data_IF_102345343353
#
_entry.id   IF_102345343353
#
_cell.length_a   1.000
_cell.length_b   1.000
_cell.length_c   1.000
_cell.angle_alpha   90.00
_cell.angle_beta   90.00
_cell.angle_gamma   90.00
#
_symmetry.space_group_name_H-M   'P 1'
#
loop_
_entity.id
_entity.type
_entity.pdbx_description
1 polymer ?
#
# COMPACT_ATOMS: atom_id res chain seq x y z
N UNK A 1 1.19 6.34 -3.54
CA UNK A 1 0.80 5.20 -4.40
C UNK A 1 -0.21 4.29 -3.79
N UNK A 2 0.10 2.87 -3.36
CA UNK A 2 -0.23 1.74 -2.71
C UNK A 2 -1.73 2.04 -1.81
N UNK A 3 -1.17 2.79 -0.72
CA UNK A 3 -2.04 3.14 0.65
C UNK A 3 -3.30 3.88 -0.41
N UNK A 4 -3.01 5.05 -1.24
CA UNK A 4 -4.10 5.32 -1.75
C UNK A 4 -5.41 4.65 -2.41
N UNK A 5 -4.49 3.74 -3.12
CA UNK A 5 -4.91 2.89 -4.18
C UNK A 5 -6.11 1.92 -3.56
N UNK A 6 -5.66 1.43 -2.12
CA UNK A 6 -5.81 0.51 -1.17
C UNK A 6 -7.48 0.78 -0.77
N UNK A 7 -7.52 2.66 -1.11
CA UNK A 7 -8.60 3.51 -0.40
C UNK A 7 -9.78 3.71 -1.85
N UNK A 8 -9.22 3.08 -2.68
CA UNK A 8 -10.00 3.44 -4.01
C UNK A 8 -9.65 4.74 -4.58
N UNK A 9 -8.70 5.39 -4.14
CA UNK A 9 -8.16 6.51 -4.95
C UNK A 9 -7.44 5.93 -6.11
N UNK A 10 -7.06 6.94 -6.73
CA UNK A 10 -5.55 7.48 -7.77
C UNK A 10 -4.39 7.21 -7.11
N UNK A 11 -3.81 6.75 -7.45
CA UNK A 11 -2.78 5.70 -6.40
C UNK A 11 -1.63 6.80 -6.68
N UNK A 12 -1.38 7.28 -8.06
CA UNK A 12 -0.05 8.20 -8.20
C UNK A 12 -0.75 9.45 -9.22
N UNK A 13 -1.85 10.18 -8.94
CA UNK A 13 -2.07 11.83 -9.93
C UNK A 13 -1.02 12.16 -10.36
N UNK A 14 -1.00 13.54 -11.52
CA UNK A 14 -0.14 13.70 -12.01
C UNK A 14 0.59 14.80 -11.30
N UNK A 15 -0.41 15.73 -10.69
CA UNK A 15 -0.08 16.43 -9.23
C UNK A 15 1.33 15.78 -8.45
N UNK A 16 1.48 14.27 -8.43
CA UNK A 16 2.43 14.32 -7.59
C UNK A 16 3.44 13.50 -8.61
N UNK A 17 3.28 13.43 -9.93
CA UNK A 17 4.35 12.94 -10.53
C UNK A 17 4.90 14.40 -11.05
N UNK A 18 4.37 15.45 -11.31
CA UNK A 18 4.87 16.91 -11.38
C UNK A 18 5.60 17.47 -10.28
N UNK A 19 5.26 17.26 -9.33
CA UNK A 19 5.77 18.06 -7.86
C UNK A 19 7.28 16.73 -7.11
N UNK A 20 7.34 15.60 -7.42
CA UNK A 20 8.20 14.76 -7.54
C UNK A 20 9.13 14.58 -8.68
N UNK A 21 8.43 14.79 -9.71
CA UNK A 21 9.57 14.40 -11.03
C UNK A 21 9.48 12.93 -11.14
N UNK A 22 9.01 12.00 -9.98
CA UNK A 22 8.40 10.55 -10.24
C UNK A 22 7.35 10.32 -11.00
N UNK A 23 7.64 9.66 -12.62
CA UNK A 23 6.60 8.61 -12.73
C UNK A 23 6.34 7.00 -11.97
N UNK A 24 5.43 6.62 -11.93
CA UNK A 24 5.03 5.32 -11.48
C UNK A 24 6.10 4.24 -12.22
N UNK A 25 6.11 4.17 -13.29
CA UNK A 25 7.66 3.20 -13.94
C UNK A 25 8.99 3.52 -13.20
N UNK A 26 9.06 4.30 -12.77
CA UNK A 26 10.22 4.58 -12.14
C UNK A 26 10.76 4.05 -10.93
N UNK A 27 9.57 3.64 -10.08
CA UNK A 27 9.65 2.68 -8.67
C UNK A 27 8.70 1.74 -8.91
N UNK A 28 7.79 1.07 -10.24
CA UNK A 28 6.99 -0.28 -10.60
C UNK A 28 7.99 -1.44 -9.48
N UNK A 29 9.10 -1.66 -10.02
CA UNK A 29 9.70 -2.20 -9.05
C UNK A 29 9.47 -2.59 -7.59
N UNK A 30 9.59 -1.70 -6.58
CA UNK A 30 9.42 -1.19 -5.46
C UNK A 30 7.89 -1.28 -5.26
N UNK A 31 7.30 -0.55 -5.97
CA UNK A 31 5.91 -0.79 -5.54
C UNK A 31 5.33 -2.45 -5.08
N UNK A 32 5.51 -2.97 -6.79
CA UNK A 32 5.42 -4.59 -6.24
C UNK A 32 6.21 -5.04 -4.93
N UNK A 33 7.14 -5.27 -5.17
CA UNK A 33 7.51 -5.78 -3.77
C UNK A 33 7.32 -5.44 -2.28
N UNK A 34 7.09 -4.13 -2.19
CA UNK A 34 6.13 -3.47 -1.52
C UNK A 34 4.44 -4.19 -1.06
N UNK A 35 3.93 -4.50 -2.47
CA UNK A 35 2.34 -5.01 -2.42
C UNK A 35 2.75 -6.49 -2.17
N UNK A 36 3.34 -6.93 -2.27
CA UNK A 36 3.91 -8.01 -1.75
C UNK A 36 4.00 -8.34 0.17
N UNK A 37 5.20 -7.47 0.47
CA UNK A 37 4.95 -7.33 1.55
C UNK A 37 3.86 -7.38 2.19
N UNK A 38 2.68 -6.14 1.89
CA UNK A 38 1.65 -6.00 2.16
C UNK A 38 1.17 -7.18 2.57
N UNK A 39 0.50 -7.98 1.20
CA UNK A 39 -0.45 -9.02 1.42
C UNK A 39 0.03 -9.82 2.72
N UNK A 40 1.86 -10.40 2.54
CA UNK A 40 2.42 -11.17 3.16
C UNK A 40 2.39 -10.94 4.59
N UNK A 41 2.20 -9.43 5.05
CA UNK A 41 1.56 -8.95 6.65
C UNK A 41 1.11 -9.55 7.62
N UNK A 42 0.13 -10.16 6.94
CA UNK A 42 -0.90 -11.07 8.44
C UNK A 42 -0.05 -12.53 8.95
N UNK A 43 0.86 -12.83 7.73
CA UNK A 43 1.53 -14.29 7.85
C UNK A 43 2.92 -13.97 8.49
N UNK A 44 3.35 -12.90 8.55
CA UNK A 44 4.76 -12.76 8.74
C UNK A 44 5.58 -12.80 10.71
N UNK A 45 6.40 -13.53 10.39
CA UNK A 45 6.38 -13.86 11.74
C UNK A 45 6.55 -12.54 12.90
N UNK A 46 7.46 -11.24 12.62
CA UNK A 46 7.18 -9.87 13.26
C UNK A 46 5.71 -9.20 13.10
N UNK A 47 4.82 -9.47 14.14
CA UNK A 47 3.70 -8.71 14.12
C UNK A 47 3.61 -7.72 14.58
N UNK A 48 4.81 -6.98 15.34
CA UNK A 48 4.60 -5.84 16.17
C UNK A 48 4.50 -4.73 15.84
N UNK A 49 4.46 -4.38 14.75
CA UNK A 49 3.73 -3.58 13.31
C UNK A 49 2.53 -3.21 13.16
N UNK A 50 1.92 -4.94 12.80
CA UNK A 50 0.81 -4.96 12.32
C UNK A 50 -0.60 -4.59 13.65
N UNK A 51 0.16 -5.31 14.64
CA UNK A 51 -0.61 -4.80 16.23
C UNK A 51 -0.65 -2.72 16.33
N UNK A 52 0.68 -2.30 16.54
CA UNK A 52 0.27 -1.25 16.82
C UNK A 52 -0.44 -0.29 15.78
N UNK A 53 -0.45 -0.31 14.31
CA UNK A 53 -1.37 -0.11 13.26
C UNK A 53 -2.73 -0.47 13.69
N UNK A 54 -3.44 -1.65 14.52
CA UNK A 54 -4.57 -1.86 14.26
C UNK A 54 -5.32 -1.45 15.46
N UNK A 55 -4.55 -0.07 16.52
CA UNK A 55 -5.46 0.66 17.02
C UNK A 55 -6.42 1.83 16.63
N UNK A 56 -7.33 1.83 17.30
CA UNK A 56 -8.13 3.01 16.98
C UNK A 56 -6.94 4.57 16.36
N UNK A 57 -6.08 4.73 17.51
CA UNK A 57 -4.91 5.57 17.25
C UNK A 57 -4.63 5.85 15.81
N UNK A 58 -4.16 4.96 15.08
CA UNK A 58 -4.18 4.77 13.55
C UNK A 58 -4.99 4.61 12.91
N UNK A 59 -6.80 4.96 13.46
CA UNK A 59 -7.60 4.39 12.02
C UNK A 59 -7.60 3.14 11.75
N UNK A 60 -6.86 1.99 12.62
CA UNK A 60 -7.28 0.60 12.60
C UNK A 60 -6.69 0.18 11.01
N UNK A 61 -5.91 0.50 10.23
CA UNK A 61 -5.17 1.06 9.23
C UNK A 61 -5.06 -0.40 8.37
N UNK A 62 -4.52 -1.36 9.97
CA UNK A 62 -3.79 -3.06 9.67
C UNK A 62 -4.80 -3.73 10.33
N UNK A 63 -6.27 -3.73 10.20
CA UNK A 63 -6.89 -4.45 10.40
C UNK A 63 -7.73 -5.14 9.44
N UNK A 64 -6.56 -5.76 8.78
CA UNK A 64 -6.87 -6.44 7.32
C UNK A 64 -8.51 -7.11 7.23
N UNK A 65 -9.19 -7.52 8.09
CA UNK A 65 -10.59 -7.92 8.15
C UNK A 65 -11.62 -6.86 7.33
N UNK A 66 -11.28 -5.13 7.96
CA UNK A 66 -12.05 -3.99 7.83
C UNK A 66 -11.10 -3.38 6.27
N UNK A 67 -9.97 -3.40 6.48
CA UNK A 67 -9.08 -3.30 5.03
C UNK A 67 -8.20 -4.07 3.96
N UNK A 68 -8.67 -4.64 3.42
CA UNK A 68 -7.79 -6.03 2.84
C UNK A 68 -6.95 -5.57 1.66
N UNK A 69 -5.63 -5.96 1.37
CA UNK A 69 -4.77 -5.56 0.98
C UNK A 69 -5.51 -5.66 -0.79
N UNK A 70 -5.31 -4.71 -1.47
CA UNK A 70 -5.52 -4.67 -3.02
C UNK A 70 -5.31 -6.06 -3.74
N UNK A 71 -6.05 -6.83 -4.43
CA UNK A 71 -5.46 -7.94 -4.77
C UNK A 71 -4.44 -7.67 -6.27
N UNK A 72 -4.33 -7.07 -6.64
CA UNK A 72 -4.03 -6.64 -8.21
C UNK A 72 -3.53 -4.98 -8.01
N UNK A 73 -1.69 -5.01 -8.68
CA UNK A 73 -1.79 -3.68 -9.03
C UNK A 73 -2.15 -3.12 -10.47
N UNK A 74 -2.73 -2.11 -10.88
CA UNK A 74 -3.27 -1.59 -11.87
C UNK A 74 -2.42 -0.89 -12.63
N UNK A 75 -0.73 -0.59 -12.40
CA UNK A 75 0.19 -0.72 -13.46
C UNK A 75 1.35 -1.23 -13.68
N UNK A 76 0.91 -2.93 -13.23
CA UNK A 76 1.16 -4.32 -13.96
C UNK A 76 0.61 -4.87 -14.95
N UNK A 77 0.42 -4.04 -16.80
CA UNK A 77 -0.20 -5.12 -17.28
C UNK A 77 0.95 -5.54 -18.19
#
# INVERSE_FOLDING_TARGET
CLARYSLGQEAWPESLSQSSQYEIGHFANCLTELHQTYINAPKHPQQALVEKYKTSKFHEVSDFQKNPPPTSLPYMS
#
